data_IF_118472752646
#
_entry.id   IF_118472752646
#
_cell.length_a   1.000
_cell.length_b   1.000
_cell.length_c   1.000
_cell.angle_alpha   90.00
_cell.angle_beta   90.00
_cell.angle_gamma   90.00
#
_symmetry.space_group_name_H-M   'P 1'
#
loop_
_entity.id
_entity.type
_entity.pdbx_description
1 polymer ?
#
# COMPACT_ATOMS: atom_id res chain seq x y z
N UNK A 1 -9.98 15.06 19.92
CA UNK A 1 -10.40 13.44 18.73
C UNK A 1 -10.53 13.66 17.55
N UNK A 2 -11.33 14.40 16.61
CA UNK A 2 -11.36 14.63 15.53
C UNK A 2 -10.19 14.91 14.78
N UNK A 3 -9.62 15.80 14.82
CA UNK A 3 -8.05 16.32 14.72
C UNK A 3 -7.43 15.22 14.66
N UNK A 4 -6.98 14.56 15.44
CA UNK A 4 -5.77 13.71 15.37
C UNK A 4 -6.18 12.04 14.80
N UNK A 5 -7.21 11.41 14.78
CA UNK A 5 -7.78 11.16 13.61
C UNK A 5 -7.86 11.23 12.20
N UNK A 6 -7.52 12.63 12.03
CA UNK A 6 -7.60 13.21 10.47
C UNK A 6 -5.92 13.43 10.01
N UNK A 7 -5.28 13.74 11.18
CA UNK A 7 -3.89 13.50 10.79
C UNK A 7 -3.32 12.12 10.94
N UNK A 8 -3.85 11.17 11.78
CA UNK A 8 -3.91 9.48 11.10
C UNK A 8 -4.01 8.93 9.83
N UNK A 9 -5.10 9.37 9.17
CA UNK A 9 -5.49 9.01 8.18
C UNK A 9 -4.66 9.76 7.15
N UNK A 10 -4.68 11.28 7.03
CA UNK A 10 -3.74 11.79 6.23
C UNK A 10 -2.10 11.36 6.15
N UNK A 11 -1.31 10.70 7.30
CA UNK A 11 -0.32 9.98 7.04
C UNK A 11 -0.44 8.85 6.25
N UNK A 12 -1.07 7.99 6.79
CA UNK A 12 -1.55 6.69 5.89
C UNK A 12 -1.82 6.87 4.16
N UNK A 13 -2.29 7.77 4.01
CA UNK A 13 -2.48 8.19 2.70
C UNK A 13 -1.37 8.31 2.50
N UNK A 14 -0.40 9.47 2.98
CA UNK A 14 0.80 10.01 2.38
C UNK A 14 2.00 8.86 2.16
N UNK A 15 2.12 7.92 3.15
CA UNK A 15 2.75 6.71 3.08
C UNK A 15 2.36 5.78 2.52
N UNK A 16 1.35 5.21 1.81
CA UNK A 16 0.55 4.66 1.39
C UNK A 16 1.15 4.97 -0.57
N UNK A 17 1.02 6.59 -0.74
CA UNK A 17 1.41 7.55 -1.96
C UNK A 17 2.84 7.29 -2.44
N UNK A 18 3.46 7.16 -0.89
CA UNK A 18 4.98 7.49 -1.39
C UNK A 18 5.25 5.88 -1.73
N UNK A 19 5.00 4.77 -0.88
CA UNK A 19 5.98 3.66 -1.49
C UNK A 19 5.31 3.20 -3.11
N UNK A 20 3.88 3.05 -3.12
CA UNK A 20 3.51 2.86 -4.26
C UNK A 20 4.28 3.94 -5.22
N UNK A 21 4.28 5.03 -5.24
CA UNK A 21 5.61 5.96 -5.90
C UNK A 21 6.33 5.28 -6.29
N UNK A 22 6.97 4.70 -5.14
CA UNK A 22 8.63 4.36 -5.14
C UNK A 22 8.66 3.23 -5.99
N UNK A 23 7.65 2.28 -6.14
CA UNK A 23 7.58 0.75 -7.19
C UNK A 23 6.68 0.73 -7.97
N UNK A 24 6.15 1.70 -8.36
CA UNK A 24 5.40 1.70 -9.44
C UNK A 24 5.34 3.25 -10.30
N UNK A 25 5.85 4.21 -9.99
CA UNK A 25 5.66 5.56 -10.49
C UNK A 25 6.82 5.59 -12.12
N UNK A 26 7.29 6.95 -12.62
CA UNK A 26 7.85 6.83 -13.68
C UNK A 26 9.19 6.39 -13.63
N UNK A 27 9.75 4.90 -13.66
CA UNK A 27 10.96 4.30 -13.56
C UNK A 27 10.72 3.06 -13.29
N UNK A 28 9.51 2.56 -12.29
CA UNK A 28 9.09 1.65 -11.85
C UNK A 28 9.09 0.57 -12.70
N UNK A 29 9.46 -0.61 -13.13
CA UNK A 29 9.52 -1.66 -13.24
C UNK A 29 7.91 -2.77 -13.36
N UNK A 30 6.76 -2.30 -13.13
CA UNK A 30 5.72 -3.30 -12.42
C UNK A 30 4.83 -3.15 -13.16
N UNK A 31 4.18 -3.65 -13.95
CA UNK A 31 2.81 -2.83 -14.37
C UNK A 31 1.63 -3.53 -13.42
N UNK A 32 0.86 -1.68 -12.95
CA UNK A 32 0.46 -1.66 -11.75
C UNK A 32 -1.34 -2.12 -12.38
N UNK A 33 -1.15 -2.89 -13.37
CA UNK A 33 -2.43 -3.53 -13.70
C UNK A 33 -3.48 -4.21 -12.90
N UNK A 34 -4.43 -5.20 -13.70
CA UNK A 34 -5.63 -5.81 -12.94
C UNK A 34 -5.12 -6.77 -11.48
N UNK A 35 -4.24 -7.33 -11.87
CA UNK A 35 -3.41 -7.96 -11.12
C UNK A 35 -2.83 -7.30 -9.31
N UNK A 36 -2.95 -6.00 -9.79
CA UNK A 36 -2.47 -5.48 -8.45
C UNK A 36 -3.37 -5.02 -7.43
N UNK A 37 -4.77 -4.56 -8.24
CA UNK A 37 -5.85 -4.21 -7.72
C UNK A 37 -6.35 -5.53 -6.41
N UNK A 38 -6.16 -6.95 -7.71
CA UNK A 38 -6.73 -8.19 -6.91
C UNK A 38 -5.73 -8.23 -5.60
N UNK A 39 -4.20 -8.28 -5.99
CA UNK A 39 -3.56 -8.73 -4.92
C UNK A 39 -3.62 -7.66 -3.65
N UNK A 40 -4.05 -6.40 -3.81
CA UNK A 40 -4.02 -5.84 -2.46
C UNK A 40 -5.66 -5.62 -1.60
N UNK A 41 -6.50 -6.10 -2.61
CA UNK A 41 -8.10 -6.98 -2.24
C UNK A 41 -7.37 -7.98 -1.13
N UNK A 42 -6.49 -8.77 -1.93
CA UNK A 42 -6.52 -10.16 -1.06
C UNK A 42 -5.54 -10.20 0.50
N UNK A 43 -5.05 -9.00 0.00
CA UNK A 43 -4.20 -8.25 1.59
C UNK A 43 -4.75 -7.96 2.32
N UNK A 44 -5.77 -6.92 2.16
CA UNK A 44 -7.28 -6.62 3.34
C UNK A 44 -7.73 -7.78 3.74
N UNK A 45 -8.07 -8.70 2.79
CA UNK A 45 -9.28 -10.25 3.32
C UNK A 45 -7.91 -10.30 4.04
N UNK A 46 -7.00 -10.87 3.41
CA UNK A 46 -6.23 -11.58 4.62
C UNK A 46 -5.51 -11.01 6.10
N UNK A 47 -5.56 -9.44 6.02
CA UNK A 47 -5.15 -9.11 6.87
C UNK A 47 -6.68 -9.34 8.54
N UNK A 48 -7.65 -8.90 7.37
CA UNK A 48 -8.99 -9.47 8.39
C UNK A 48 -9.14 -11.01 8.58
N UNK A 49 -8.75 -11.91 7.69
CA UNK A 49 -9.23 -13.30 8.43
C UNK A 49 -8.12 -13.84 9.26
N UNK A 50 -7.21 -12.98 9.04
CA UNK A 50 -6.16 -12.97 10.50
C UNK A 50 -6.41 -12.51 11.75
N UNK A 51 -7.77 -12.42 11.81
CA UNK A 51 -8.29 -11.63 12.83
C UNK A 51 -8.04 -10.62 13.86
N UNK A 52 -7.34 -9.53 12.97
CA UNK A 52 -6.39 -8.38 13.07
C UNK A 52 -5.23 -8.76 13.87
N UNK A 53 -4.72 -9.97 13.42
CA UNK A 53 -2.92 -10.34 14.15
C UNK A 53 -1.95 -9.87 12.63
N UNK A 54 -1.37 -8.80 12.94
CA UNK A 54 0.10 -8.08 12.30
C UNK A 54 0.83 -9.20 11.73
N UNK A 55 1.26 -10.21 13.27
CA UNK A 55 2.23 -11.17 12.50
C UNK A 55 1.74 -11.97 11.43
N UNK A 56 0.48 -12.76 11.60
CA UNK A 56 -0.31 -13.87 10.58
C UNK A 56 -0.36 -12.95 9.35
N UNK A 57 -0.30 -11.42 9.02
CA UNK A 57 -0.65 -10.77 8.09
C UNK A 57 0.87 -10.85 7.28
N UNK A 58 2.00 -10.65 8.27
CA UNK A 58 3.25 -10.38 7.94
C UNK A 58 3.90 -12.02 7.43
N UNK A 59 3.39 -12.69 7.88
CA UNK A 59 3.72 -14.20 7.44
C UNK A 59 2.99 -14.38 5.87
N UNK A 60 1.57 -14.41 6.00
CA UNK A 60 0.97 -14.30 4.87
C UNK A 60 1.69 -13.32 3.34
N UNK A 61 2.08 -11.53 3.74
CA UNK A 61 3.07 -11.21 2.87
C UNK A 61 4.28 -11.97 2.46
N UNK A 62 5.32 -12.07 3.02
CA UNK A 62 5.96 -13.24 2.89
C UNK A 62 6.07 -14.42 2.23
N UNK A 63 5.03 -15.40 2.52
CA UNK A 63 4.62 -15.88 1.63
C UNK A 63 3.90 -15.43 0.26
N UNK A 64 3.13 -14.78 -0.07
CA UNK A 64 3.25 -13.84 -0.96
C UNK A 64 4.33 -13.34 -2.03
N UNK A 65 5.50 -13.03 -0.97
CA UNK A 65 7.14 -12.40 -2.08
C UNK A 65 7.11 -13.65 -3.11
N UNK A 66 7.17 -14.82 -2.09
CA UNK A 66 7.99 -16.25 -3.03
C UNK A 66 6.79 -16.47 -4.13
N UNK A 67 5.66 -15.96 -4.21
CA UNK A 67 4.88 -16.77 -5.25
C UNK A 67 4.26 -15.58 -6.50
N UNK A 68 4.33 -14.17 -5.97
CA UNK A 68 3.60 -13.58 -6.70
C UNK A 68 4.43 -12.47 -7.13
N UNK A 69 5.04 -11.93 -8.27
CA UNK A 69 5.62 -10.88 -8.73
C UNK A 69 5.47 -9.71 -8.32
N UNK A 70 4.04 -9.07 -8.04
CA UNK A 70 3.70 -8.10 -7.53
C UNK A 70 4.37 -7.76 -6.16
N UNK A 71 4.42 -8.47 -5.22
CA UNK A 71 4.95 -8.28 -3.90
C UNK A 71 6.14 -7.94 -4.27
N UNK A 72 6.97 -8.89 -5.04
CA UNK A 72 8.29 -8.69 -5.24
C UNK A 72 8.96 -7.09 -6.22
N UNK A 73 7.96 -6.03 -6.44
CA UNK A 73 8.55 -5.16 -7.31
C UNK A 73 9.03 -4.52 -6.68
N UNK A 74 10.42 -4.10 -6.72
CA UNK A 74 11.68 -3.12 -6.50
C UNK A 74 11.09 -1.43 -6.42
N UNK A 75 11.17 -0.88 -5.07
CA UNK A 75 11.34 0.33 -4.91
C UNK A 75 12.82 0.22 -4.89
N UNK A 76 13.35 1.68 -4.55
CA UNK A 76 14.51 2.08 -4.39
C UNK A 76 15.70 1.33 -3.51
N UNK A 77 14.90 1.45 -2.26
CA UNK A 77 15.44 -0.11 -1.38
C UNK A 77 15.06 -0.94 -1.19
N UNK A 78 13.82 -1.41 -1.20
CA UNK A 78 13.05 -2.48 -0.54
C UNK A 78 12.00 -2.85 -1.62
N UNK A 79 11.82 -3.96 -1.46
CA UNK A 79 10.42 -4.60 -2.41
C UNK A 79 8.89 -4.45 -1.87
N UNK A 80 7.99 -3.83 -2.56
CA UNK A 80 7.17 -3.61 -2.15
C UNK A 80 6.04 -4.37 -0.83
N UNK A 81 6.57 -5.99 -0.69
CA UNK A 81 6.14 -6.80 0.63
C UNK A 81 7.02 -6.13 1.64
N UNK A 82 8.50 -6.16 1.53
CA UNK A 82 8.90 -5.61 3.05
C UNK A 82 9.01 -4.25 2.82
N UNK A 83 8.58 -3.56 2.43
CA UNK A 83 7.95 -2.09 3.10
C UNK A 83 6.54 -2.08 3.67
N UNK A 84 5.68 -2.71 2.81
CA UNK A 84 4.96 -2.97 3.68
C UNK A 84 5.00 -3.75 5.12
N UNK A 85 5.40 -4.98 5.64
CA UNK A 85 6.06 -5.60 6.72
C UNK A 85 6.92 -4.76 7.40
N UNK A 86 7.26 -3.80 6.88
CA UNK A 86 7.94 -2.78 8.08
C UNK A 86 7.38 -1.75 8.25
N UNK A 87 6.07 -1.37 7.27
CA UNK A 87 5.15 -0.36 8.10
C UNK A 87 4.06 -1.03 9.09
N UNK A 88 3.68 -2.32 8.83
CA UNK A 88 3.01 -3.01 9.42
C UNK A 88 3.55 -3.43 11.21
N UNK A 89 4.97 -3.48 10.99
CA UNK A 89 5.31 -3.48 12.31
C UNK A 89 5.47 -2.07 12.72
N UNK A 90 5.86 -0.90 11.89
CA UNK A 90 5.54 0.44 13.04
C UNK A 90 4.19 0.39 13.37
N UNK A 91 3.48 0.56 12.59
CA UNK A 91 1.82 0.80 13.28
C UNK A 91 1.85 -0.31 14.52
N UNK A 92 1.77 -1.47 14.07
CA UNK A 92 2.14 -2.07 15.54
C UNK A 92 2.82 -1.60 16.81
N UNK A 93 3.98 -1.42 16.58
CA UNK A 93 4.90 -0.54 17.60
C UNK A 93 4.08 0.29 18.22
N UNK A 94 3.67 1.37 17.31
CA UNK A 94 2.66 3.19 17.87
C UNK A 94 1.32 2.38 18.30
N UNK A 95 0.46 1.41 18.24
CA UNK A 95 -0.54 1.43 18.72
C UNK A 95 -0.98 0.11 18.18
N UNK A 96 -1.17 -0.96 19.03
CA UNK A 96 -1.46 -2.26 19.02
C UNK A 96 -2.78 -2.70 18.99
N UNK A 97 -3.66 -2.13 19.28
CA UNK A 97 -4.75 -2.02 19.66
C UNK A 97 -5.64 -1.69 18.39
N UNK A 98 -5.06 -0.47 17.23
CA UNK A 98 -5.88 -0.31 16.14
C UNK A 98 -5.23 -0.70 15.19
N UNK A 99 -3.66 -1.02 15.29
CA UNK A 99 -2.48 -1.67 14.15
C UNK A 99 -3.38 -1.82 12.93
N UNK A 100 -4.19 -2.94 12.95
CA UNK A 100 -4.95 -3.82 12.41
C UNK A 100 -5.95 -3.14 11.23
N UNK A 101 -6.85 -2.01 12.06
CA UNK A 101 -7.60 -1.28 11.57
C UNK A 101 -6.73 -0.02 10.53
N UNK A 102 -5.60 0.25 11.46
CA UNK A 102 -4.95 1.39 10.55
C UNK A 102 -4.05 0.40 9.03
N UNK A 103 -3.69 -0.78 9.41
CA UNK A 103 -2.97 -1.72 8.31
C UNK A 103 -4.22 -1.54 7.17
N UNK A 104 -5.72 -1.90 7.87
CA UNK A 104 -6.33 -1.73 6.53
C UNK A 104 -7.00 -0.97 5.90
N UNK A 105 -6.74 0.41 6.49
CA UNK A 105 -6.81 1.68 5.96
C UNK A 105 -6.02 1.84 4.95
N UNK A 106 -4.54 1.91 5.43
CA UNK A 106 -3.20 1.88 4.51
C UNK A 106 -3.28 0.80 3.04
N UNK A 107 -3.66 -0.38 3.01
CA UNK A 107 -4.19 -0.97 2.35
C UNK A 107 -4.71 -0.92 1.03
N UNK A 108 -6.37 -0.17 1.49
CA UNK A 108 -7.33 0.52 0.64
C UNK A 108 -6.51 2.04 0.33
N UNK A 109 -5.81 2.94 0.66
CA UNK A 109 -5.15 3.82 0.63
C UNK A 109 -4.11 3.28 -0.83
N UNK A 110 -3.43 2.43 -0.44
CA UNK A 110 -2.25 2.01 -1.47
C UNK A 110 -2.98 1.18 -2.53
N UNK A 111 -4.60 0.64 -2.57
CA UNK A 111 -4.72 0.17 -3.83
C UNK A 111 -5.65 1.38 -4.71
N UNK A 112 -5.64 2.76 -4.08
CA UNK A 112 -6.31 3.63 -4.85
C UNK A 112 -5.13 4.52 -5.59
N UNK A 113 -3.92 4.47 -4.82
CA UNK A 113 -3.10 5.18 -5.28
C UNK A 113 -2.39 4.30 -6.27
N UNK A 114 -2.08 2.95 -6.31
CA UNK A 114 -1.94 2.17 -7.47
C UNK A 114 -2.82 2.37 -8.78
N UNK A 115 -3.69 2.48 -8.49
CA UNK A 115 -5.25 2.62 -9.44
C UNK A 115 -4.24 3.77 -10.47
N UNK A 116 -4.25 5.33 -9.41
CA UNK A 116 -4.14 6.96 -9.92
C UNK A 116 -2.60 6.57 -10.66
N UNK A 117 -2.04 5.88 -10.84
CA UNK A 117 -0.27 5.79 -10.95
C UNK A 117 -0.84 5.49 -12.39
N UNK A 118 -1.66 4.34 -12.42
CA UNK A 118 -1.70 3.87 -14.23
C UNK A 118 -2.72 4.98 -15.18
N UNK A 119 -3.43 5.47 -14.39
CA UNK A 119 -3.96 6.55 -14.99
C UNK A 119 -3.48 8.07 -15.20
N UNK A 120 -2.28 8.28 -14.79
CA UNK A 120 -1.55 9.67 -14.58
C UNK A 120 -1.34 10.07 -15.81
N UNK A 121 -0.28 9.30 -16.34
CA UNK A 121 -0.05 8.79 -18.11
C UNK A 121 -1.15 8.93 -18.81
N UNK A 122 -2.19 8.96 -18.69
CA UNK A 122 -3.71 9.13 -19.26
C UNK A 122 -4.23 10.40 -19.37
N UNK A 123 -3.87 11.29 -18.68
CA UNK A 123 -4.25 12.74 -18.77
C UNK A 123 -4.26 13.44 -19.86
N UNK A 124 -4.82 13.92 -20.57
CA UNK A 124 -4.37 14.53 -21.91
C UNK A 124 -3.80 16.46 -21.56
N UNK A 125 -2.48 16.43 -21.86
CA UNK A 125 -1.94 17.88 -21.71
C UNK A 125 -2.40 18.68 -21.69
N UNK A 126 -3.77 18.94 -22.10
CA UNK A 126 -4.88 19.95 -22.06
C UNK A 126 -5.63 20.48 -20.67
N UNK A 127 -5.37 19.10 -20.31
CA UNK A 127 -5.62 19.34 -18.53
C UNK A 127 -4.42 19.66 -17.51
N UNK A 128 -3.19 19.63 -17.86
CA UNK A 128 -2.16 19.84 -17.16
C UNK A 128 -1.62 21.63 -16.87
N UNK A 129 -2.31 22.29 -18.31
CA UNK A 129 -2.19 24.09 -17.80
C UNK A 129 -3.30 24.94 -17.02
N UNK A 130 -3.95 23.99 -16.57
CA UNK A 130 -4.94 24.99 -15.78
C UNK A 130 -4.92 24.49 -13.74
N UNK A 131 -3.53 25.34 -13.67
CA UNK A 131 -3.29 25.36 -12.04
C UNK A 131 -1.96 25.98 -11.85
#
# INVERSE_FOLDING_TARGET
>A
MATETSAILSELVRKAETIVADCFGEGGRGSAGSTGRTQLSNAIDAINQAQGSIEVFINWVRYQMAREEFWRTRGKSKSLGELVCEYAEELKKRDPERAAQYLTYFLGFMRRALVAVSYLDKIPPQLKEVG
#
